data_IF_991193688178
#
_entry.id   IF_991193688178
#
_cell.length_a   1.000
_cell.length_b   1.000
_cell.length_c   1.000
_cell.angle_alpha   90.00
_cell.angle_beta   90.00
_cell.angle_gamma   90.00
#
_symmetry.space_group_name_H-M   'P 1'
#
loop_
_entity.id
_entity.type
_entity.pdbx_description
1 polymer ?
#
# COMPACT_ATOMS: atom_id res chain seq x y z
N UNK A 1 -1.27 22.19 -22.34
CA UNK A 1 -2.48 21.59 -20.94
C UNK A 1 -2.09 20.41 -21.29
N UNK A 2 -1.16 19.56 -21.75
CA UNK A 2 -0.64 18.40 -21.33
C UNK A 2 -1.01 16.98 -21.74
N UNK A 3 -0.37 16.38 -22.12
CA UNK A 3 -0.65 14.52 -22.34
C UNK A 3 0.98 14.53 -22.67
N UNK A 4 1.65 14.26 -20.88
CA UNK A 4 2.55 13.57 -20.85
C UNK A 4 2.73 12.04 -20.98
N UNK A 5 3.67 11.60 -21.65
CA UNK A 5 3.74 10.74 -22.35
C UNK A 5 3.96 9.21 -21.64
N UNK A 6 2.36 8.00 -21.24
CA UNK A 6 2.67 6.75 -20.97
C UNK A 6 2.51 6.27 -22.82
N UNK A 7 3.61 5.05 -23.14
CA UNK A 7 3.23 5.07 -24.46
C UNK A 7 1.90 3.59 -23.87
N UNK A 8 0.80 3.28 -24.80
CA UNK A 8 -0.35 2.91 -24.31
C UNK A 8 0.09 1.25 -24.35
N UNK A 9 -0.08 0.74 -23.23
CA UNK A 9 0.20 -0.72 -22.59
C UNK A 9 -1.33 -1.15 -23.31
N UNK A 10 -1.33 -1.67 -24.90
CA UNK A 10 -2.00 -2.32 -25.60
C UNK A 10 -2.35 -3.97 -24.61
N UNK A 11 -2.61 -3.97 -23.18
CA UNK A 11 -2.83 -5.35 -22.46
C UNK A 11 -4.28 -5.05 -22.08
N UNK A 12 -5.30 -4.82 -22.87
CA UNK A 12 -6.60 -4.62 -23.09
C UNK A 12 -7.00 -6.34 -22.98
N UNK A 13 -6.15 -7.47 -22.89
CA UNK A 13 -6.23 -8.85 -22.60
C UNK A 13 -5.86 -9.37 -21.27
N UNK A 14 -5.38 -8.82 -20.94
CA UNK A 14 -4.30 -9.70 -19.66
C UNK A 14 -4.71 -9.62 -18.29
N UNK A 15 -5.40 -7.86 -18.43
CA UNK A 15 -5.98 -7.84 -17.19
C UNK A 15 -7.21 -7.23 -17.05
N UNK A 16 -8.16 -7.77 -18.04
CA UNK A 16 -9.32 -7.86 -18.13
C UNK A 16 -10.31 -8.72 -17.36
N UNK A 17 -10.72 -8.23 -16.42
CA UNK A 17 -11.66 -8.88 -15.05
C UNK A 17 -13.00 -9.23 -16.12
N UNK A 18 -13.18 -9.33 -17.60
CA UNK A 18 -14.34 -9.66 -18.06
C UNK A 18 -13.94 -10.78 -18.81
N UNK A 19 -12.81 -11.26 -18.83
CA UNK A 19 -12.40 -13.00 -19.22
C UNK A 19 -12.87 -14.32 -17.93
N UNK A 20 -13.67 -13.88 -17.20
CA UNK A 20 -14.50 -14.90 -16.19
C UNK A 20 -14.84 -14.28 -15.69
N UNK A 21 -16.28 -14.96 -15.30
CA UNK A 21 -17.00 -14.01 -14.29
C UNK A 21 -16.80 -14.60 -12.40
N UNK A 22 -17.58 -13.78 -11.57
CA UNK A 22 -17.01 -13.57 -10.22
C UNK A 22 -16.76 -14.62 -9.79
N UNK A 23 -17.80 -15.95 -9.66
CA UNK A 23 -17.45 -17.17 -9.44
C UNK A 23 -16.54 -17.53 -9.55
N UNK A 24 -15.96 -17.86 -10.97
CA UNK A 24 -14.77 -18.44 -11.16
C UNK A 24 -13.49 -17.67 -10.67
N UNK A 25 -13.74 -16.50 -10.73
CA UNK A 25 -12.79 -15.38 -9.84
C UNK A 25 -12.15 -15.54 -8.62
N UNK A 26 -13.25 -16.28 -7.80
CA UNK A 26 -13.33 -16.58 -6.35
C UNK A 26 -12.51 -17.84 -6.13
N UNK A 27 -13.19 -19.17 -7.48
CA UNK A 27 -12.39 -20.09 -7.78
C UNK A 27 -10.44 -20.23 -7.67
N UNK A 28 -10.19 -19.15 -8.01
CA UNK A 28 -8.66 -18.99 -8.26
C UNK A 28 -8.39 -17.99 -6.59
N UNK A 29 -9.04 -17.89 -5.60
CA UNK A 29 -8.93 -17.53 -4.13
C UNK A 29 -7.97 -18.07 -3.94
N UNK A 30 -6.66 -18.30 -3.26
CA UNK A 30 -5.52 -18.88 -2.73
C UNK A 30 -5.27 -18.20 -1.14
N UNK A 31 -6.10 -18.37 -0.24
CA UNK A 31 -6.30 -17.61 1.08
C UNK A 31 -4.80 -18.33 1.96
N UNK A 32 -3.87 -17.22 2.04
CA UNK A 32 -3.19 -17.80 3.07
C UNK A 32 -2.82 -16.75 4.82
N UNK A 33 -3.80 -17.44 5.45
CA UNK A 33 -3.41 -16.88 6.76
C UNK A 33 -2.54 -16.77 7.41
N UNK A 34 -1.79 -17.49 7.38
CA UNK A 34 0.01 -17.13 7.90
C UNK A 34 0.56 -15.85 7.06
N UNK A 35 0.33 -16.29 5.86
CA UNK A 35 1.67 -14.94 5.33
C UNK A 35 0.37 -13.35 5.57
N UNK A 36 -0.39 -13.71 5.70
CA UNK A 36 -0.95 -12.38 6.01
C UNK A 36 -1.38 -11.79 7.63
N UNK A 37 -1.30 -12.76 8.42
CA UNK A 37 -1.18 -12.42 10.05
C UNK A 37 0.39 -11.74 10.25
N UNK A 38 1.67 -12.58 9.39
CA UNK A 38 3.00 -12.14 9.29
C UNK A 38 3.05 -10.71 9.18
N UNK A 39 2.46 -10.34 7.60
CA UNK A 39 2.21 -9.23 7.49
C UNK A 39 1.61 -7.64 8.55
N UNK A 40 0.44 -8.04 8.77
CA UNK A 40 -0.23 -7.55 9.86
C UNK A 40 0.70 -7.10 11.07
N UNK A 41 1.10 -8.29 11.70
CA UNK A 41 2.05 -8.44 12.84
C UNK A 41 3.46 -7.62 12.53
N UNK A 42 4.23 -7.58 11.99
CA UNK A 42 5.50 -7.10 11.48
C UNK A 42 5.08 -5.92 11.18
N UNK A 43 3.79 -4.83 10.31
CA UNK A 43 3.22 -3.94 10.08
C UNK A 43 2.94 -2.85 11.75
N UNK A 44 2.16 -3.86 12.59
CA UNK A 44 1.89 -3.28 13.85
C UNK A 44 3.18 -2.74 14.57
N UNK A 45 3.98 -4.20 14.60
CA UNK A 45 5.39 -3.64 14.73
C UNK A 45 6.29 -2.15 14.79
N UNK A 46 6.14 -1.84 13.26
CA UNK A 46 6.92 -1.05 13.06
C UNK A 46 6.19 0.68 13.04
N UNK A 47 4.82 0.25 12.69
CA UNK A 47 4.17 1.40 13.63
C UNK A 47 4.01 1.85 15.06
N UNK A 48 3.77 1.17 15.53
CA UNK A 48 4.28 1.28 17.51
C UNK A 48 5.85 1.95 17.19
N UNK A 49 6.70 1.52 16.59
CA UNK A 49 8.21 2.15 16.50
C UNK A 49 8.67 3.34 15.93
N UNK A 50 7.37 4.01 14.85
CA UNK A 50 7.29 4.90 14.26
C UNK A 50 6.93 5.98 15.27
N UNK A 51 5.35 6.03 15.48
CA UNK A 51 5.22 6.28 16.40
C UNK A 51 5.87 7.57 18.06
N UNK A 52 6.56 7.45 18.79
CA UNK A 52 7.21 7.57 19.43
C UNK A 52 8.57 8.43 18.69
N UNK A 53 9.31 7.97 17.68
CA UNK A 53 9.63 9.16 17.06
C UNK A 53 9.02 9.69 16.00
N UNK A 54 8.78 9.97 15.80
CA UNK A 54 7.58 11.09 14.78
C UNK A 54 7.09 11.80 16.61
N UNK A 55 6.47 11.69 17.48
CA UNK A 55 6.65 12.62 18.66
C UNK A 55 7.38 13.34 19.10
N UNK A 56 8.64 12.48 19.23
CA UNK A 56 9.97 13.00 19.06
C UNK A 56 10.47 14.37 18.06
N UNK A 57 10.09 14.13 17.35
CA UNK A 57 10.20 14.49 16.06
C UNK A 57 9.92 16.04 15.73
N UNK A 58 8.35 16.31 16.79
CA UNK A 58 7.38 16.98 16.71
C UNK A 58 8.19 18.17 17.43
N UNK A 59 9.12 17.93 18.25
CA UNK A 59 9.29 18.87 19.13
C UNK A 59 9.77 20.13 18.70
N UNK A 60 9.45 21.35 19.53
CA UNK A 60 9.96 22.94 18.74
C UNK A 60 11.33 23.08 18.68
N UNK A 61 12.24 21.95 19.77
CA UNK A 61 13.72 22.41 19.59
C UNK A 61 13.99 21.66 18.29
N UNK A 62 13.83 20.59 17.83
CA UNK A 62 14.37 20.28 16.79
C UNK A 62 13.72 20.77 15.17
N UNK A 63 12.89 21.64 15.32
CA UNK A 63 12.13 21.95 14.38
C UNK A 63 12.89 23.10 13.70
N UNK A 64 13.47 23.82 14.56
CA UNK A 64 14.26 25.11 13.93
C UNK A 64 15.33 24.68 13.09
N UNK A 65 15.92 23.43 12.66
CA UNK A 65 16.73 23.02 11.58
C UNK A 65 15.53 23.01 10.27
N UNK A 66 15.76 23.18 9.24
CA UNK A 66 15.47 22.70 7.70
C UNK A 66 15.39 21.16 7.21
N UNK A 67 16.31 20.73 8.00
CA UNK A 67 16.90 19.24 7.53
C UNK A 67 15.55 18.32 8.81
N UNK A 68 15.38 18.87 9.83
CA UNK A 68 14.58 18.13 10.49
C UNK A 68 12.94 18.35 10.17
N UNK A 69 12.78 19.20 9.56
CA UNK A 69 11.70 19.07 9.00
C UNK A 69 11.17 18.01 7.42
N UNK A 70 12.44 18.49 7.14
CA UNK A 70 12.62 17.47 5.59
C UNK A 70 12.28 15.74 6.58
N UNK A 71 12.99 15.53 6.95
CA UNK A 71 13.04 14.40 7.80
C UNK A 71 11.22 14.53 8.71
N UNK A 72 11.16 14.59 8.97
CA UNK A 72 9.70 14.90 9.70
C UNK A 72 8.47 14.24 9.02
N UNK A 73 8.75 15.34 7.61
CA UNK A 73 7.93 14.61 6.07
C UNK A 73 7.85 13.47 5.46
N UNK A 74 9.37 13.17 5.54
CA UNK A 74 9.74 11.73 5.02
C UNK A 74 9.10 10.57 5.92
N UNK A 75 9.20 10.49 7.76
CA UNK A 75 8.39 10.23 8.60
C UNK A 75 7.31 9.77 8.28
N UNK A 76 6.25 10.46 8.31
CA UNK A 76 5.17 10.97 7.94
C UNK A 76 4.60 9.79 7.05
N UNK A 77 5.52 9.92 6.06
CA UNK A 77 5.61 9.61 4.23
C UNK A 77 5.82 7.73 4.94
N UNK A 78 6.62 7.58 5.30
CA UNK A 78 7.32 6.37 5.53
C UNK A 78 6.09 5.30 6.56
N UNK A 79 5.34 6.12 7.59
CA UNK A 79 4.35 5.89 8.13
C UNK A 79 3.00 5.32 7.12
N UNK A 80 2.45 6.15 6.74
CA UNK A 80 1.49 6.26 5.67
C UNK A 80 1.58 4.75 4.80
N UNK A 81 2.98 4.67 4.31
CA UNK A 81 3.64 3.64 3.44
C UNK A 81 3.48 2.25 3.76
N UNK A 82 3.81 2.11 5.35
CA UNK A 82 3.58 1.22 5.99
C UNK A 82 2.55 0.70 6.39
N UNK A 83 1.64 1.09 6.82
CA UNK A 83 0.22 1.33 6.76
C UNK A 83 -0.63 0.44 5.46
N UNK A 84 -0.37 1.26 4.34
CA UNK A 84 -1.04 0.76 3.22
C UNK A 84 -0.38 -0.74 3.13
N UNK A 85 0.72 -0.82 2.74
CA UNK A 85 1.67 -2.03 2.76
C UNK A 85 1.56 -3.25 3.44
N UNK A 86 1.60 -2.94 4.44
CA UNK A 86 1.54 -4.02 5.37
C UNK A 86 -0.09 -4.63 5.76
N UNK A 87 -0.66 -3.33 5.95
CA UNK A 87 -2.33 -3.86 6.51
C UNK A 87 -2.85 -4.34 5.58
N UNK A 88 -2.96 -3.71 4.39
CA UNK A 88 -3.62 -3.98 3.08
C UNK A 88 -3.57 -4.98 2.58
N UNK A 89 -2.38 -5.34 2.26
CA UNK A 89 -1.37 -6.50 1.55
C UNK A 89 -1.68 -7.31 2.99
N UNK A 90 -1.79 -7.44 3.79
CA UNK A 90 -1.95 -8.51 4.88
C UNK A 90 -3.41 -9.04 4.97
N UNK A 91 -4.28 -7.61 4.58
CA UNK A 91 -6.16 -8.56 4.76
C UNK A 91 -5.80 -8.87 2.98
N UNK A 92 -5.25 -8.01 1.76
CA UNK A 92 -5.60 -8.95 0.45
C UNK A 92 -4.85 -10.60 0.96
N UNK A 93 -4.22 -10.95 1.68
CA UNK A 93 -3.67 -12.22 2.07
C UNK A 93 -4.72 -12.78 2.48
N UNK A 94 -5.14 -12.36 3.52
CA UNK A 94 -5.50 -13.89 4.39
C UNK A 94 -7.29 -13.78 3.40
N UNK A 95 -7.82 -12.98 2.77
CA UNK A 95 -8.87 -12.99 1.84
C UNK A 95 -8.36 -13.82 0.67
N UNK A 96 -6.96 -13.46 0.38
CA UNK A 96 -6.43 -14.01 -1.19
C UNK A 96 -7.01 -13.76 -2.61
N UNK A 97 -7.31 -12.69 -2.39
CA UNK A 97 -8.34 -12.14 -3.27
C UNK A 97 -7.26 -11.59 -4.86
N UNK A 98 -7.58 -12.22 -5.85
CA UNK A 98 -7.81 -11.98 -6.90
C UNK A 98 -7.84 -10.43 -7.36
N UNK A 99 -6.65 -9.51 -8.13
CA UNK A 99 -6.79 -8.00 -8.99
C UNK A 99 -8.44 -7.53 -8.80
N UNK A 100 -9.16 -8.93 -9.63
CA UNK A 100 -10.56 -8.70 -10.39
C UNK A 100 -11.23 -9.11 -9.68
N UNK A 101 -11.13 -8.99 -8.29
CA UNK A 101 -12.49 -9.48 -7.17
C UNK A 101 -12.42 -7.92 -6.59
N UNK A 102 -11.39 -6.87 -6.66
CA UNK A 102 -11.82 -5.48 -5.90
C UNK A 102 -10.38 -4.52 -6.95
N UNK A 103 -10.78 -4.57 -7.76
CA UNK A 103 -9.70 -3.68 -8.28
C UNK A 103 -9.48 -2.75 -8.23
N UNK A 104 -10.39 -1.43 -7.94
CA UNK A 104 -10.12 -0.17 -7.52
C UNK A 104 -9.12 -0.27 -6.31
N UNK A 105 -9.87 -1.01 -5.11
CA UNK A 105 -9.16 -0.86 -3.78
C UNK A 105 -7.10 -1.72 -4.24
N UNK A 106 -6.83 -2.34 -4.94
CA UNK A 106 -5.61 -2.80 -5.16
C UNK A 106 -4.87 -1.79 -6.43
N UNK A 107 -5.57 -1.03 -7.04
CA UNK A 107 -5.10 0.09 -7.63
C UNK A 107 -4.63 1.21 -6.99
N UNK A 108 -5.64 2.08 -6.25
CA UNK A 108 -5.33 2.77 -5.21
C UNK A 108 -4.18 2.42 -4.27
N UNK A 109 -4.03 1.22 -3.90
CA UNK A 109 -2.92 1.16 -2.82
C UNK A 109 -1.98 0.85 -3.45
N UNK A 110 -1.85 0.44 -4.53
CA UNK A 110 -0.69 0.69 -5.56
C UNK A 110 -0.04 1.80 -6.15
N UNK A 111 -1.12 2.76 -6.59
CA UNK A 111 -0.50 4.13 -6.95
C UNK A 111 -0.11 5.31 -5.09
N UNK A 112 -0.65 4.98 -4.08
CA UNK A 112 -0.07 5.37 -3.09
C UNK A 112 1.11 4.98 -2.58
N UNK A 113 1.48 3.59 -2.41
CA UNK A 113 2.91 2.87 -1.97
C UNK A 113 3.66 2.99 -3.17
N UNK A 114 3.62 3.24 -4.48
CA UNK A 114 4.84 3.80 -5.75
C UNK A 114 4.43 5.13 -6.20
N UNK A 115 3.83 5.96 -5.30
CA UNK A 115 3.74 7.38 -5.41
C UNK A 115 4.20 7.87 -6.73
N UNK A 116 3.64 7.52 -8.00
CA UNK A 116 3.33 8.07 -9.25
C UNK A 116 1.94 8.06 -9.34
#
# INVERSE_FOLDING_TARGET
MNRFLLPRFDDGDMYSCSRYTAEEWDSFRNPNLFIGLFYICSGIIYDVLYLPVLAVMTQPKFRHRSCYRIMLYLGVIDFTCVIINSIISGYFSIVGSVYCTRPMLTYIAGCISTGK
#
